data_IF_060124058700
#
_entry.id   IF_060124058700
#
_cell.length_a   1.000
_cell.length_b   1.000
_cell.length_c   1.000
_cell.angle_alpha   90.00
_cell.angle_beta   90.00
_cell.angle_gamma   90.00
#
_symmetry.space_group_name_H-M   'P 1'
#
loop_
_entity.id
_entity.type
_entity.pdbx_description
1 polymer ?
#
# COMPACT_ATOMS: atom_id res chain seq x y z
N UNK A 1 -16.20 16.56 7.59
CA UNK A 1 -14.69 17.81 7.72
C UNK A 1 -15.29 19.18 6.77
N UNK A 2 -14.42 20.30 7.80
CA UNK A 2 -15.22 21.23 7.15
C UNK A 2 -14.41 22.33 7.89
N UNK A 3 -13.56 23.33 6.91
CA UNK A 3 -12.71 22.81 5.47
C UNK A 3 -11.90 21.38 5.41
N UNK A 4 -12.03 21.29 4.16
CA UNK A 4 -10.90 20.35 3.93
C UNK A 4 -9.75 20.93 3.36
N UNK A 5 -8.86 20.35 4.24
CA UNK A 5 -7.18 21.38 3.88
C UNK A 5 -6.51 20.30 3.10
N UNK A 6 -5.82 21.15 1.72
CA UNK A 6 -5.14 20.51 0.66
C UNK A 6 -4.04 20.97 0.49
N UNK A 7 -2.71 20.77 1.05
CA UNK A 7 -1.07 20.73 1.03
C UNK A 7 -0.93 20.32 -0.07
N UNK A 8 -0.33 21.46 -1.27
CA UNK A 8 0.67 21.25 -1.92
C UNK A 8 2.02 21.47 -2.24
N UNK A 9 2.66 20.55 -2.08
CA UNK A 9 4.27 20.80 -1.63
C UNK A 9 5.04 20.66 -3.15
N UNK A 10 5.65 21.84 -3.75
CA UNK A 10 6.02 22.07 -5.38
C UNK A 10 7.23 22.88 -5.23
N UNK A 11 7.81 23.37 -5.94
CA UNK A 11 8.74 23.90 -6.51
C UNK A 11 8.37 25.44 -6.04
N UNK A 12 9.31 26.39 -6.16
CA UNK A 12 9.01 28.20 -5.69
C UNK A 12 8.73 28.07 -6.78
N UNK A 13 7.73 29.61 -7.12
CA UNK A 13 6.90 30.37 -8.42
C UNK A 13 5.98 29.20 -9.17
N UNK A 14 5.68 28.35 -8.81
CA UNK A 14 4.79 27.58 -9.27
C UNK A 14 2.92 27.98 -8.89
N UNK A 15 2.39 28.47 -10.31
CA UNK A 15 0.87 28.70 -9.61
C UNK A 15 0.17 27.25 -9.93
N UNK A 16 -0.77 27.07 -8.78
CA UNK A 16 -1.57 26.21 -8.33
C UNK A 16 -3.01 26.14 -8.95
N UNK A 17 -3.54 25.43 -9.49
CA UNK A 17 -5.13 25.32 -10.01
C UNK A 17 -5.57 23.97 -9.38
N UNK A 18 -6.67 24.09 -8.33
CA UNK A 18 -7.26 22.61 -7.75
C UNK A 18 -8.94 22.64 -8.48
N UNK A 19 -9.02 22.11 -9.08
CA UNK A 19 -10.42 21.80 -9.93
C UNK A 19 -11.41 20.95 -9.30
N UNK A 20 -12.63 20.87 -8.89
CA UNK A 20 -13.56 20.22 -8.60
C UNK A 20 -13.89 19.11 -9.99
N UNK A 21 -14.41 18.31 -9.95
CA UNK A 21 -14.59 17.23 -10.66
C UNK A 21 -15.85 17.37 -11.99
N UNK A 22 -16.28 18.63 -11.69
CA UNK A 22 -17.12 19.23 -13.19
C UNK A 22 -16.20 20.44 -13.59
N UNK A 23 -15.06 20.99 -13.27
CA UNK A 23 -14.18 21.56 -13.90
C UNK A 23 -14.74 22.82 -13.48
N UNK A 24 -14.92 23.16 -12.24
CA UNK A 24 -15.04 24.58 -11.75
C UNK A 24 -13.87 24.51 -10.79
N UNK A 25 -13.30 25.88 -10.64
CA UNK A 25 -12.17 26.09 -10.08
C UNK A 25 -12.65 26.01 -8.36
N UNK A 26 -12.10 25.44 -7.32
CA UNK A 26 -12.28 25.18 -6.34
C UNK A 26 -11.32 25.80 -5.42
N UNK A 27 -10.01 25.97 -5.83
CA UNK A 27 -9.11 26.74 -5.17
C UNK A 27 -8.09 27.19 -6.05
N UNK A 28 -7.48 28.29 -5.88
CA UNK A 28 -5.92 28.46 -6.96
C UNK A 28 -4.95 29.37 -5.64
N UNK A 29 -3.50 29.27 -6.30
CA UNK A 29 -2.58 30.54 -5.15
C UNK A 29 -1.56 30.00 -5.82
N UNK A 30 -0.24 29.86 -4.91
CA UNK A 30 1.30 29.81 -5.39
C UNK A 30 1.18 28.95 -4.22
N UNK A 31 2.24 27.81 -4.03
CA UNK A 31 2.57 27.40 -3.49
C UNK A 31 1.85 27.30 -1.85
N UNK A 32 1.77 26.17 -1.17
CA UNK A 32 0.75 26.18 0.23
C UNK A 32 -0.08 25.73 0.70
N UNK A 33 -0.97 25.96 1.31
CA UNK A 33 -2.45 25.45 1.71
C UNK A 33 -3.90 26.31 1.09
N UNK A 34 -4.54 24.80 1.04
CA UNK A 34 -5.59 25.78 0.39
C UNK A 34 -6.93 24.98 1.35
N UNK A 35 -7.87 25.94 1.02
CA UNK A 35 -9.10 25.50 2.03
C UNK A 35 -10.07 24.87 1.34
N UNK A 36 -10.78 23.54 0.82
CA UNK A 36 -12.19 23.83 0.11
C UNK A 36 -13.62 23.44 1.11
N UNK A 37 -14.16 24.36 1.22
CA UNK A 37 -15.40 24.69 1.71
C UNK A 37 -16.42 23.73 1.79
N UNK A 38 -17.19 22.74 2.50
CA UNK A 38 -18.22 21.72 2.08
C UNK A 38 -17.52 20.24 0.92
N UNK A 39 -16.09 20.19 1.03
CA UNK A 39 -15.84 19.57 0.12
C UNK A 39 -16.49 18.12 -0.08
N UNK A 40 -16.00 17.48 -1.25
CA UNK A 40 -17.06 16.10 -1.71
C UNK A 40 -16.20 14.90 -1.17
N UNK A 41 -16.29 14.06 -0.14
CA UNK A 41 -15.53 13.24 0.64
C UNK A 41 -15.33 11.98 -0.83
N UNK A 42 -14.30 11.44 -1.28
CA UNK A 42 -14.06 10.23 -1.73
C UNK A 42 -14.23 9.15 -1.00
N UNK A 43 -14.56 7.76 -1.51
CA UNK A 43 -14.93 6.68 -0.56
C UNK A 43 -15.14 5.05 -1.47
N UNK A 44 -15.40 4.29 -1.15
CA UNK A 44 -15.29 2.96 -2.38
C UNK A 44 -16.55 3.28 -3.47
N UNK A 45 -17.55 4.00 -2.39
CA UNK A 45 -18.69 4.18 -2.49
C UNK A 45 -19.36 5.37 -3.38
N UNK A 46 -18.67 6.26 -3.11
CA UNK A 46 -18.74 7.79 -3.54
C UNK A 46 -17.13 8.29 -4.14
N UNK A 47 -16.56 7.45 -5.34
CA UNK A 47 -15.44 7.88 -5.75
C UNK A 47 -15.35 9.39 -6.08
N UNK A 48 -15.09 9.98 -5.68
CA UNK A 48 -15.44 11.57 -6.27
C UNK A 48 -13.91 12.01 -5.91
N UNK A 49 -13.04 12.94 -7.16
CA UNK A 49 -12.04 13.01 -7.39
C UNK A 49 -12.13 14.92 -7.71
N UNK A 50 -10.68 15.26 -7.16
CA UNK A 50 -10.59 16.65 -7.39
C UNK A 50 -9.13 16.53 -8.54
N UNK A 51 -8.80 17.69 -9.05
CA UNK A 51 -7.68 17.84 -10.24
C UNK A 51 -6.70 18.90 -9.74
N UNK A 52 -5.87 18.53 -8.94
CA UNK A 52 -4.77 19.62 -9.26
C UNK A 52 -3.72 19.76 -10.21
N UNK A 53 -3.73 21.16 -10.50
CA UNK A 53 -2.78 21.52 -12.09
C UNK A 53 -1.53 22.56 -11.25
N UNK A 54 -0.46 22.10 -11.43
CA UNK A 54 0.73 22.87 -11.65
C UNK A 54 1.44 23.38 -12.47
N UNK A 55 1.36 24.78 -13.00
CA UNK A 55 2.34 25.32 -13.97
C UNK A 55 3.20 25.53 -13.64
N UNK A 56 4.49 26.20 -14.13
CA UNK A 56 5.45 26.89 -14.27
C UNK A 56 6.63 26.40 -15.60
N UNK A 57 6.94 28.17 -15.65
CA UNK A 57 7.76 28.12 -16.65
C UNK A 57 7.21 27.26 -18.47
N UNK A 58 5.89 27.59 -18.65
CA UNK A 58 5.07 26.92 -19.38
C UNK A 58 5.17 25.34 -19.52
N UNK A 59 5.26 24.87 -18.12
CA UNK A 59 5.49 23.23 -18.31
C UNK A 59 4.29 23.41 -17.37
N UNK A 60 2.97 21.92 -17.76
CA UNK A 60 1.89 21.94 -16.77
C UNK A 60 2.00 20.27 -15.99
N UNK A 61 1.66 19.82 -14.98
CA UNK A 61 1.52 18.91 -14.41
C UNK A 61 0.33 18.45 -13.71
N UNK A 62 -0.25 17.58 -14.36
CA UNK A 62 -2.35 17.25 -13.88
C UNK A 62 -2.38 16.23 -12.63
N UNK A 63 -2.34 16.41 -11.39
CA UNK A 63 -2.43 15.41 -10.74
C UNK A 63 -3.97 15.10 -9.88
N UNK A 64 -4.67 14.10 -10.05
CA UNK A 64 -6.00 13.45 -9.67
C UNK A 64 -5.81 13.17 -8.18
N UNK A 65 -6.62 13.75 -7.19
CA UNK A 65 -6.62 13.02 -5.86
C UNK A 65 -8.11 13.19 -5.20
N UNK A 66 -8.41 12.29 -4.13
CA UNK A 66 -9.36 12.52 -3.58
C UNK A 66 -9.22 12.84 -1.74
N UNK A 67 -10.38 13.67 -1.64
CA UNK A 67 -10.71 14.02 -0.16
C UNK A 67 -10.81 12.74 0.29
N UNK A 68 -10.36 12.28 2.19
CA UNK A 68 -10.95 11.22 3.08
C UNK A 68 -9.98 11.66 3.99
N UNK A 69 -10.40 10.72 4.87
CA UNK A 69 -10.16 10.43 6.52
C UNK A 69 -9.85 8.94 6.85
N UNK A 70 -9.10 8.70 7.45
CA UNK A 70 -8.66 6.97 7.64
C UNK A 70 -8.45 7.38 9.03
N UNK A 71 -9.21 6.05 9.77
CA UNK A 71 -8.57 5.94 10.94
C UNK A 71 -8.70 4.60 11.21
N UNK A 72 -8.62 4.12 12.51
CA UNK A 72 -8.17 2.60 12.43
C UNK A 72 -7.79 2.54 13.99
N UNK A 73 -8.49 1.58 14.90
CA UNK A 73 -8.18 0.60 16.11
C UNK A 73 -8.78 -0.08 16.11
N UNK A 74 -7.95 -1.10 17.52
CA UNK A 74 -8.41 -2.39 17.64
C UNK A 74 -10.13 -2.43 18.30
N UNK A 75 -10.81 -1.25 18.50
CA UNK A 75 -12.11 -1.21 18.96
C UNK A 75 -13.00 -0.84 17.83
N UNK A 76 -12.64 0.13 17.19
CA UNK A 76 -13.71 0.70 15.90
C UNK A 76 -13.38 0.15 14.38
N UNK A 77 -12.18 -0.67 14.37
CA UNK A 77 -11.42 -0.98 13.00
C UNK A 77 -11.37 -0.21 11.98
N UNK A 78 -11.78 -0.33 11.39
CA UNK A 78 -11.37 0.74 9.88
C UNK A 78 -12.68 1.84 9.86
N UNK A 79 -12.07 2.67 9.55
CA UNK A 79 -13.45 4.43 9.75
C UNK A 79 -12.96 5.13 8.49
N UNK A 80 -13.69 5.24 7.53
CA UNK A 80 -13.63 5.83 6.43
C UNK A 80 -14.53 7.11 5.95
N UNK A 81 -14.11 8.34 6.42
CA UNK A 81 -14.76 9.46 7.04
C UNK A 81 -15.84 9.56 7.80
N UNK A 82 -15.06 8.89 9.06
CA UNK A 82 -15.68 8.57 10.24
C UNK A 82 -17.13 7.58 10.19
N UNK A 83 -16.72 6.58 9.25
CA UNK A 83 -18.04 5.76 8.78
C UNK A 83 -17.00 3.86 8.45
N UNK A 84 -17.72 3.43 9.70
CA UNK A 84 -17.18 1.97 9.67
C UNK A 84 -16.92 1.21 8.32
N UNK A 85 -16.34 0.56 8.05
CA UNK A 85 -15.97 0.17 6.71
C UNK A 85 -15.63 -1.29 6.31
N UNK A 86 -16.42 -2.15 6.12
CA UNK A 86 -16.28 -3.68 6.06
C UNK A 86 -15.28 -3.60 4.61
N UNK A 87 -14.20 -4.78 4.61
CA UNK A 87 -13.29 -4.82 3.29
C UNK A 87 -13.84 -6.33 3.01
N UNK A 88 -14.73 -6.17 1.67
CA UNK A 88 -14.54 -7.13 0.99
C UNK A 88 -14.34 -7.46 -0.23
N UNK A 89 -12.87 -8.27 -0.31
CA UNK A 89 -12.02 -8.34 -1.22
C UNK A 89 -11.22 -9.72 -1.50
N UNK A 90 -10.21 -9.15 -2.27
CA UNK A 90 -9.51 -10.46 -2.64
C UNK A 90 -7.87 -10.26 -2.97
N UNK A 91 -7.54 -10.71 -2.62
CA UNK A 91 -5.91 -10.87 -3.27
C UNK A 91 -6.00 -10.81 -5.01
N UNK A 92 -5.42 -9.90 -5.52
CA UNK A 92 -5.34 -10.27 -7.22
C UNK A 92 -3.44 -10.01 -7.40
N UNK A 93 -2.98 -10.75 -8.51
CA UNK A 93 -1.84 -10.83 -9.04
C UNK A 93 -1.41 -9.83 -10.34
N UNK A 94 -0.35 -9.77 -10.67
CA UNK A 94 -0.15 -8.67 -11.96
C UNK A 94 -0.08 -10.00 -12.95
N UNK A 95 -1.40 -9.92 -13.35
CA UNK A 95 -1.79 -11.36 -13.98
C UNK A 95 -2.82 -10.71 -14.95
N UNK A 96 -2.92 -10.42 -16.22
CA UNK A 96 -3.50 -10.10 -17.26
C UNK A 96 -3.96 -11.17 -18.12
N UNK A 97 -4.18 -12.40 -18.00
CA UNK A 97 -4.36 -13.38 -19.01
C UNK A 97 -3.42 -13.83 -19.91
N UNK A 98 -3.53 -13.58 -20.97
CA UNK A 98 -3.12 -13.69 -22.24
C UNK A 98 -2.06 -11.95 -22.32
N UNK A 99 -2.40 -11.28 -21.73
CA UNK A 99 -1.55 -10.08 -21.26
C UNK A 99 0.22 -10.14 -20.48
N UNK A 100 -0.22 -11.46 -19.93
CA UNK A 100 0.77 -11.58 -18.84
C UNK A 100 0.51 -10.47 -17.56
N UNK A 101 2.15 -10.35 -17.24
CA UNK A 101 2.18 -9.28 -16.19
C UNK A 101 1.87 -8.08 -16.68
N UNK A 102 1.72 -7.37 -18.09
CA UNK A 102 1.76 -6.33 -18.42
C UNK A 102 0.15 -5.70 -18.10
N UNK A 103 0.63 -4.17 -17.84
CA UNK A 103 -0.47 -3.45 -17.44
C UNK A 103 -1.16 -2.20 -18.17
N UNK A 104 -1.82 -2.65 -18.63
CA UNK A 104 -2.35 -1.53 -19.53
C UNK A 104 -4.03 -0.82 -18.71
N UNK A 105 -3.96 0.38 -19.23
CA UNK A 105 -4.99 1.06 -18.13
C UNK A 105 -6.32 0.00 -18.62
N UNK A 106 -6.97 -0.20 -19.95
CA UNK A 106 -8.08 -0.64 -20.42
C UNK A 106 -8.43 -1.80 -19.51
N UNK A 107 -7.14 -2.63 -19.51
CA UNK A 107 -7.11 -4.30 -19.01
C UNK A 107 -7.39 -3.84 -17.28
N UNK A 108 -6.73 -3.02 -16.77
CA UNK A 108 -7.14 -2.91 -15.45
C UNK A 108 -8.38 -2.48 -15.16
N UNK A 109 -8.84 -1.58 -16.06
CA UNK A 109 -10.50 -0.53 -15.53
C UNK A 109 -11.01 -1.68 -16.04
N UNK A 110 -10.52 -2.63 -16.43
CA UNK A 110 -11.98 -3.94 -17.28
C UNK A 110 -11.92 -4.69 -15.80
N UNK A 111 -10.68 -4.95 -15.24
CA UNK A 111 -10.54 -5.85 -13.82
C UNK A 111 -10.59 -5.53 -12.54
N UNK A 112 -10.66 -4.10 -12.44
CA UNK A 112 -11.44 -3.26 -11.41
C UNK A 112 -12.97 -3.38 -11.56
N UNK A 113 -13.69 -2.93 -12.82
CA UNK A 113 -14.89 -2.91 -13.09
C UNK A 113 -15.46 -4.61 -12.88
N UNK A 114 -15.06 -5.17 -13.37
CA UNK A 114 -15.71 -6.75 -12.92
C UNK A 114 -15.94 -7.01 -11.50
N UNK A 115 -14.62 -7.28 -10.69
CA UNK A 115 -14.68 -7.26 -9.11
C UNK A 115 -15.91 -6.67 -8.55
N UNK A 116 -15.89 -5.18 -8.66
CA UNK A 116 -16.91 -3.89 -8.56
C UNK A 116 -18.09 -4.60 -8.61
N UNK A 117 -18.47 -4.70 -9.88
CA UNK A 117 -19.69 -5.33 -10.03
C UNK A 117 -19.96 -6.48 -9.44
N UNK A 118 -19.34 -7.61 -9.15
CA UNK A 118 -19.60 -8.90 -8.23
C UNK A 118 -19.58 -8.72 -6.41
N UNK A 119 -19.88 -7.00 -6.48
CA UNK A 119 -19.77 -6.95 -4.79
C UNK A 119 -18.50 -6.49 -4.19
N UNK A 120 -17.03 -6.69 -4.79
CA UNK A 120 -16.09 -6.19 -3.83
C UNK A 120 -15.65 -4.66 -3.70
N UNK A 121 -15.47 -4.50 -2.98
CA UNK A 121 -15.21 -2.71 -2.35
C UNK A 121 -13.28 -2.97 -2.41
N UNK A 122 -12.86 -3.91 -2.36
CA UNK A 122 -11.07 -3.68 -1.90
C UNK A 122 -10.24 -4.95 -2.83
N UNK A 123 -9.31 -4.78 -2.78
CA UNK A 123 -8.18 -5.63 -3.19
C UNK A 123 -6.69 -5.35 -2.75
N UNK A 124 -6.56 -6.49 -2.74
CA UNK A 124 -4.67 -6.82 -2.00
C UNK A 124 -3.64 -6.79 -3.30
N UNK A 125 -2.82 -6.06 -3.40
CA UNK A 125 -2.04 -6.54 -4.42
C UNK A 125 -1.09 -7.71 -4.30
N UNK A 126 -1.19 -8.43 -4.44
CA UNK A 126 -0.13 -9.51 -4.58
C UNK A 126 0.75 -9.83 -5.57
N UNK A 127 1.91 -9.78 -5.15
CA UNK A 127 2.41 -9.54 -3.79
C UNK A 127 4.07 -8.57 -3.82
N UNK A 128 3.44 -7.30 -4.65
CA UNK A 128 3.96 -6.59 -5.35
C UNK A 128 3.75 -5.37 -5.76
N UNK A 129 4.38 -3.79 -5.69
CA UNK A 129 3.27 -2.84 -6.16
C UNK A 129 2.85 -2.77 -6.91
N UNK A 130 1.39 -1.82 -7.05
CA UNK A 130 0.39 -2.00 -7.99
C UNK A 130 1.11 -0.59 -8.86
N UNK A 131 0.70 -1.02 -10.02
CA UNK A 131 0.83 -0.32 -11.14
C UNK A 131 0.04 1.11 -11.25
N UNK A 132 0.45 2.26 -11.43
CA UNK A 132 -0.82 3.66 -11.73
C UNK A 132 -1.32 3.15 -12.40
N UNK A 133 -1.50 2.36 -13.14
CA UNK A 133 -3.01 2.65 -14.29
C UNK A 133 -4.12 1.56 -13.38
N UNK A 134 -3.46 0.58 -12.71
CA UNK A 134 -4.33 -0.10 -11.72
C UNK A 134 -5.22 0.76 -10.12
N UNK A 135 -4.04 1.34 -10.02
CA UNK A 135 -4.57 2.89 -8.69
C UNK A 135 -5.70 3.89 -9.28
N UNK A 136 -5.46 4.24 -10.66
CA UNK A 136 -6.07 5.42 -11.28
C UNK A 136 -7.67 5.03 -11.10
N UNK A 137 -7.74 3.38 -11.72
CA UNK A 137 -8.80 2.45 -11.91
C UNK A 137 -9.25 2.58 -10.97
N UNK A 138 -8.86 2.43 -9.39
CA UNK A 138 -9.30 1.89 -8.41
C UNK A 138 -9.83 3.46 -8.00
N UNK A 139 -9.06 4.15 -7.71
CA UNK A 139 -10.01 5.76 -7.65
C UNK A 139 -10.91 6.42 -8.36
N UNK A 140 -11.14 5.86 -9.60
CA UNK A 140 -12.64 6.21 -10.45
C UNK A 140 -13.45 5.40 -10.03
N UNK A 141 -13.24 3.94 -10.13
CA UNK A 141 -14.49 3.06 -9.83
C UNK A 141 -14.71 3.02 -8.28
N UNK A 142 -13.94 3.23 -7.79
CA UNK A 142 -14.34 3.28 -5.75
C UNK A 142 -13.69 1.86 -5.83
N UNK A 143 -12.01 1.50 -5.94
CA UNK A 143 -12.30 0.54 -5.11
C UNK A 143 -10.64 0.87 -4.14
N UNK A 144 -11.08 0.22 -2.67
CA UNK A 144 -9.70 0.64 -1.95
C UNK A 144 -8.77 -0.80 -2.05
N UNK A 145 -7.64 -0.20 -1.86
CA UNK A 145 -6.26 -1.08 -2.08
C UNK A 145 -5.33 -0.67 -0.64
N UNK A 146 -5.28 -2.32 -0.29
CA UNK A 146 -4.15 -2.46 0.29
C UNK A 146 -2.42 -2.88 -0.52
N UNK A 147 -1.90 -2.02 -0.98
CA UNK A 147 -0.67 -2.32 -1.62
C UNK A 147 0.22 -2.55 -0.69
N UNK A 148 0.95 -3.87 -1.74
CA UNK A 148 2.17 -4.48 -0.95
C UNK A 148 3.45 -4.76 -1.53
N UNK A 149 4.18 -4.50 -1.31
CA UNK A 149 5.40 -4.20 -1.41
C UNK A 149 6.62 -5.25 -1.72
N UNK A 150 6.14 -6.71 -0.83
CA UNK A 150 6.91 -7.77 -1.43
C UNK A 150 6.23 -8.89 -1.01
N UNK A 151 6.49 -10.08 -1.91
CA UNK A 151 6.34 -11.17 -1.94
C UNK A 151 7.45 -11.96 -0.77
N UNK A 152 8.18 -12.00 -0.42
CA UNK A 152 9.17 -12.47 0.88
C UNK A 152 10.27 -11.54 0.65
N UNK A 153 11.34 -11.72 2.32
CA UNK A 153 12.53 -10.89 2.18
C UNK A 153 13.43 -11.25 1.85
N UNK A 154 14.87 -11.72 2.68
CA UNK A 154 15.77 -12.07 2.62
C UNK A 154 15.72 -13.54 2.28
N UNK A 155 15.05 -14.37 2.93
CA UNK A 155 15.07 -16.32 3.02
C UNK A 155 14.17 -15.98 1.45
N UNK A 156 14.95 -16.95 0.72
CA UNK A 156 14.59 -17.15 -0.70
C UNK A 156 13.25 -18.14 -0.33
N UNK A 157 12.34 -17.78 -1.36
CA UNK A 157 11.06 -18.76 -1.45
C UNK A 157 11.72 -19.22 -2.75
N UNK A 158 11.96 -18.97 -3.89
CA UNK A 158 12.08 -20.02 -5.15
C UNK A 158 13.78 -19.42 -5.10
N UNK A 159 14.19 -19.97 -6.22
CA UNK A 159 15.48 -20.23 -6.72
C UNK A 159 16.11 -19.20 -7.20
N UNK A 160 14.90 -18.64 -8.45
CA UNK A 160 15.62 -16.83 -8.61
C UNK A 160 14.63 -15.74 -8.31
N UNK A 161 14.72 -15.84 -6.90
CA UNK A 161 13.45 -14.63 -6.43
C UNK A 161 15.03 -13.42 -6.14
N UNK A 162 14.66 -12.41 -5.93
CA UNK A 162 14.91 -11.58 -5.57
C UNK A 162 15.93 -11.04 -4.28
N UNK A 163 15.34 -12.14 -3.09
CA UNK A 163 15.95 -12.36 -1.98
C UNK A 163 17.61 -11.89 -1.65
N UNK A 164 18.20 -12.50 -2.02
CA UNK A 164 19.74 -11.99 -2.29
C UNK A 164 20.29 -10.57 -2.21
N UNK A 165 19.06 -9.62 -2.96
CA UNK A 165 18.79 -8.41 -3.68
C UNK A 165 18.37 -7.43 -2.36
N UNK A 166 17.69 -8.16 -1.57
CA UNK A 166 16.18 -7.23 -1.03
C UNK A 166 16.97 -6.35 0.42
N UNK A 167 17.95 -6.66 0.86
CA UNK A 167 18.78 -6.38 1.90
C UNK A 167 19.31 -4.83 1.70
N UNK A 168 19.88 -5.22 0.97
CA UNK A 168 20.45 -3.51 -0.21
C UNK A 168 19.11 -2.84 -0.72
N UNK A 169 18.20 -3.32 -1.13
CA UNK A 169 17.00 -2.67 -2.11
C UNK A 169 15.40 -2.14 -1.76
N UNK A 170 15.56 -2.89 -0.39
CA UNK A 170 13.80 -2.41 0.45
C UNK A 170 13.79 -1.36 0.37
N UNK A 171 14.52 -0.54 0.80
CA UNK A 171 14.68 1.14 1.12
C UNK A 171 14.05 1.63 0.02
N UNK A 172 14.20 1.93 -1.39
CA UNK A 172 14.52 2.23 -2.23
C UNK A 172 13.04 1.82 -2.82
N UNK A 173 12.62 0.64 -2.78
CA UNK A 173 11.01 0.04 -3.37
C UNK A 173 10.10 0.81 -2.66
N UNK A 174 10.20 0.79 -0.94
CA UNK A 174 9.50 0.77 -0.39
C UNK A 174 9.28 2.09 -0.53
N UNK A 175 10.11 3.39 -0.89
CA UNK A 175 10.36 4.64 -1.30
C UNK A 175 9.43 4.36 -2.68
N UNK A 176 10.03 4.25 -3.56
CA UNK A 176 8.95 4.06 -4.81
C UNK A 176 7.64 3.47 -5.06
N UNK A 177 7.63 2.71 -3.89
CA UNK A 177 6.19 2.26 -3.76
C UNK A 177 5.00 3.56 -3.14
N UNK A 178 5.58 3.98 -2.03
CA UNK A 178 4.66 5.26 -1.20
C UNK A 178 4.72 6.57 -2.07
N UNK A 179 5.64 7.03 -2.67
CA UNK A 179 5.87 7.84 -3.67
C UNK A 179 4.53 7.83 -5.01
N UNK A 180 4.72 6.47 -5.42
CA UNK A 180 3.36 6.49 -6.32
C UNK A 180 2.31 6.34 -5.63
N UNK A 181 1.97 5.61 -4.97
CA UNK A 181 0.25 5.64 -4.10
C UNK A 181 0.14 6.75 -3.22
N UNK A 182 1.03 7.70 -2.80
CA UNK A 182 0.69 8.80 -2.18
C UNK A 182 -0.48 9.61 -2.49
N UNK A 183 -0.59 10.22 -3.72
CA UNK A 183 -2.00 10.77 -3.79
C UNK A 183 -2.88 9.96 -4.16
N UNK A 184 -2.95 8.95 -4.45
CA UNK A 184 -4.12 7.69 -5.14
C UNK A 184 -5.15 7.48 -3.87
N UNK A 185 -6.45 7.98 -3.54
CA UNK A 185 -7.13 8.00 -2.41
C UNK A 185 -7.72 6.42 -2.32
N UNK A 186 -7.37 5.68 -3.40
CA UNK A 186 -8.11 4.10 -3.29
C UNK A 186 -7.11 3.60 -2.13
N UNK A 187 -5.71 3.70 -2.24
CA UNK A 187 -4.57 3.21 -1.27
C UNK A 187 -5.08 3.49 0.22
N UNK A 188 -5.33 2.51 0.85
CA UNK A 188 -5.55 2.89 2.42
C UNK A 188 -4.82 2.36 3.18
N UNK A 189 -3.89 1.03 2.59
CA UNK A 189 -3.36 0.14 3.91
C UNK A 189 -1.84 -0.01 3.06
N UNK A 190 -0.39 0.03 3.71
CA UNK A 190 0.65 -0.29 2.97
C UNK A 190 1.12 -2.13 3.60
N UNK A 191 1.38 -3.04 3.15
CA UNK A 191 1.61 -4.26 3.20
C UNK A 191 3.05 -4.36 3.04
N UNK A 192 4.02 -4.54 4.11
CA UNK A 192 5.68 -5.07 3.54
C UNK A 192 6.05 -6.24 3.21
N UNK A 193 5.15 -7.17 3.32
CA UNK A 193 5.42 -8.60 2.46
C UNK A 193 4.31 -9.72 2.65
N UNK A 194 4.50 -10.89 2.23
CA UNK A 194 3.65 -11.63 2.01
C UNK A 194 4.43 -13.17 2.62
N UNK A 195 3.67 -13.99 3.68
CA UNK A 195 3.80 -15.37 4.27
C UNK A 195 5.25 -14.79 4.47
N UNK A 196 5.57 -13.87 5.17
CA UNK A 196 7.33 -13.58 5.46
C UNK A 196 8.18 -14.30 6.84
N UNK A 197 8.44 -15.08 6.71
CA UNK A 197 9.11 -16.51 7.73
C UNK A 197 10.17 -15.75 8.59
N UNK A 198 10.85 -14.83 8.05
CA UNK A 198 11.71 -13.72 9.03
C UNK A 198 11.17 -13.07 10.48
N UNK A 199 9.91 -13.07 10.05
CA UNK A 199 9.30 -12.80 11.46
C UNK A 199 9.26 -13.98 12.58
N UNK A 200 9.86 -14.72 12.03
CA UNK A 200 10.00 -16.25 13.40
C UNK A 200 11.33 -16.04 14.31
N UNK A 201 11.66 -14.52 13.64
CA UNK A 201 13.50 -14.44 14.15
C UNK A 201 13.24 -13.31 14.68
N UNK A 202 14.14 -12.00 15.83
CA UNK A 202 14.17 -11.38 16.74
C UNK A 202 14.60 -10.39 15.15
N UNK A 203 15.42 -11.28 14.59
CA UNK A 203 16.07 -9.72 13.87
C UNK A 203 14.90 -9.59 12.71
N UNK A 204 14.39 -10.70 12.13
CA UNK A 204 13.20 -10.09 10.90
C UNK A 204 12.01 -9.58 11.54
N UNK A 205 11.92 -9.24 13.21
CA UNK A 205 10.55 -8.79 13.62
C UNK A 205 11.58 -6.88 13.84
N UNK A 206 12.92 -6.84 14.15
CA UNK A 206 13.12 -5.69 14.37
C UNK A 206 13.20 -5.63 12.60
N UNK A 207 13.52 -6.19 11.39
CA UNK A 207 13.44 -5.46 10.17
C UNK A 207 12.29 -4.76 9.56
N UNK A 208 10.76 -5.72 10.41
CA UNK A 208 9.90 -5.07 10.11
C UNK A 208 9.49 -4.09 10.75
N UNK A 209 10.12 -3.86 11.80
CA UNK A 209 9.96 -2.54 12.27
C UNK A 209 10.31 -1.16 12.02
N UNK A 210 11.71 -1.75 11.34
CA UNK A 210 12.86 -0.44 10.70
C UNK A 210 11.52 -0.27 9.10
N UNK A 211 11.24 -1.35 8.39
CA UNK A 211 10.50 -1.30 7.07
C UNK A 211 9.24 -0.57 7.59
N UNK A 212 8.43 -0.61 8.51
CA UNK A 212 7.61 0.48 9.20
C UNK A 212 7.65 2.20 9.42
N UNK A 213 9.00 1.79 10.04
CA UNK A 213 9.39 3.24 10.03
C UNK A 213 9.64 3.87 8.61
N UNK A 214 10.14 3.44 8.08
CA UNK A 214 10.73 3.86 6.83
C UNK A 214 9.38 4.03 5.88
N UNK A 215 8.18 3.47 6.06
CA UNK A 215 6.84 3.69 5.36
C UNK A 215 6.57 5.28 5.85
N UNK A 216 6.20 5.16 7.40
CA UNK A 216 5.78 6.10 8.22
C UNK A 216 6.35 7.05 7.59
N UNK A 217 7.67 7.14 7.63
CA UNK A 217 8.86 8.48 7.62
C UNK A 217 8.02 9.16 6.58
N UNK A 218 7.39 9.06 5.26
CA UNK A 218 7.49 9.15 3.99
C UNK A 218 6.06 9.47 4.25
N UNK A 219 5.16 8.52 4.61
CA UNK A 219 3.42 8.85 4.95
C UNK A 219 3.00 8.16 6.46
N UNK A 220 2.59 9.04 6.91
CA UNK A 220 2.51 8.46 8.10
C UNK A 220 0.85 8.55 8.46
N UNK A 221 -0.30 8.63 6.82
CA UNK A 221 -1.66 8.72 7.04
C UNK A 221 -2.31 7.76 6.83
N UNK A 222 -1.49 6.36 6.29
CA UNK A 222 -2.11 5.32 5.99
C UNK A 222 -1.23 4.14 7.32
N UNK A 223 -2.50 2.99 7.68
CA UNK A 223 -1.48 1.63 8.33
C UNK A 223 -0.64 1.19 7.76
N UNK A 224 0.40 0.45 8.29
CA UNK A 224 1.20 -0.39 7.67
C UNK A 224 1.01 -1.91 8.32
N UNK A 225 0.95 -2.72 7.35
CA UNK A 225 0.97 -4.19 7.67
C UNK A 225 1.69 -5.23 7.43
N UNK A 226 2.02 -6.43 7.61
CA UNK A 226 2.62 -7.48 7.05
C UNK A 226 1.81 -8.73 6.90
N UNK A 227 2.15 -9.38 5.56
CA UNK A 227 1.42 -10.79 5.95
C UNK A 227 2.04 -12.11 6.70
N UNK A 228 2.11 -12.34 7.83
CA UNK A 228 2.73 -13.15 8.57
C UNK A 228 1.27 -14.63 8.75
N UNK A 229 1.84 -15.74 8.20
CA UNK A 229 1.02 -16.56 8.58
C UNK A 229 2.33 -17.86 9.74
N UNK A 230 1.54 -17.63 10.51
CA UNK A 230 1.97 -18.18 12.00
C UNK A 230 2.34 -19.38 11.69
N UNK A 231 1.72 -20.64 10.63
CA UNK A 231 2.26 -22.07 10.41
C UNK A 231 3.76 -21.74 9.78
N UNK A 232 3.87 -21.20 9.24
CA UNK A 232 5.23 -20.73 8.12
C UNK A 232 6.01 -20.29 8.82
N UNK A 233 5.84 -19.45 10.24
CA UNK A 233 6.76 -19.48 11.11
C UNK A 233 7.13 -20.19 12.36
N UNK A 234 6.34 -20.94 12.78
CA UNK A 234 6.48 -22.43 13.41
C UNK A 234 7.90 -23.17 12.60
N UNK A 235 7.36 -23.35 11.43
CA UNK A 235 8.20 -24.54 10.25
C UNK A 235 9.64 -23.87 10.09
N UNK A 236 9.69 -22.36 10.09
CA UNK A 236 10.51 -22.09 9.65
C UNK A 236 11.24 -22.06 10.97
N UNK A 237 10.95 -21.62 12.75
CA UNK A 237 11.69 -21.76 13.88
C UNK A 237 12.31 -23.58 14.05
N UNK A 238 11.07 -24.34 13.28
CA UNK A 238 11.64 -26.07 13.47
C UNK A 238 13.24 -26.46 12.37
N UNK A 239 13.31 -25.20 11.50
CA UNK A 239 14.31 -25.79 10.59
C UNK A 239 13.32 -26.17 8.95
N UNK A 240 12.10 -26.30 9.32
CA UNK A 240 11.71 -27.01 8.15
C UNK A 240 11.10 -25.92 6.89
N UNK A 241 11.55 -26.27 5.39
CA UNK A 241 11.45 -25.52 4.35
C UNK A 241 10.03 -25.43 3.93
N UNK A 242 9.71 -24.80 3.52
CA UNK A 242 8.14 -24.69 3.25
C UNK A 242 7.91 -24.63 1.81
N UNK A 243 8.43 -23.66 0.87
CA UNK A 243 8.41 -23.41 0.03
C UNK A 243 9.31 -24.27 -1.28
N UNK A 244 10.06 -25.07 -1.04
CA UNK A 244 11.12 -25.72 -1.71
C UNK A 244 11.17 -27.33 -1.25
N UNK A 245 10.76 -28.58 -1.88
CA UNK A 245 11.09 -29.76 -1.92
C UNK A 245 12.84 -29.61 -2.41
N UNK A 246 13.36 -28.92 -2.67
CA UNK A 246 14.70 -29.42 -3.72
C UNK A 246 15.76 -29.00 -2.35
N UNK A 247 16.51 -30.35 -2.46
CA UNK A 247 17.72 -30.24 -0.97
C UNK A 247 18.28 -29.10 -1.13
N UNK A 248 18.43 -28.88 -2.51
CA UNK A 248 19.68 -27.69 -2.41
C UNK A 248 18.95 -26.35 -1.15
N UNK A 249 18.15 -25.96 -1.37
CA UNK A 249 17.61 -25.00 0.13
C UNK A 249 17.94 -25.86 1.24
N UNK A 250 18.77 -26.14 1.70
CA UNK A 250 18.69 -26.49 3.00
C UNK A 250 19.09 -25.28 4.15
N UNK A 251 17.79 -24.73 4.08
CA UNK A 251 17.93 -23.59 5.30
C UNK A 251 18.89 -23.92 6.67
N UNK A 252 19.78 -23.26 6.34
CA UNK A 252 20.43 -23.49 8.05
C UNK A 252 19.45 -22.84 9.28
N UNK A 253 18.96 -23.54 9.93
CA UNK A 253 17.93 -23.10 10.77
C UNK A 253 18.62 -21.79 11.31
N UNK A 254 18.00 -20.82 11.35
CA UNK A 254 17.77 -19.44 11.84
C UNK A 254 18.95 -19.72 13.20
N UNK A 255 20.02 -18.94 12.98
CA UNK A 255 20.72 -19.07 14.13
C UNK A 255 20.12 -19.11 15.48
N UNK A 256 19.41 -17.89 16.01
CA UNK A 256 18.46 -17.03 16.65
C UNK A 256 17.59 -18.68 17.41
N UNK A 257 17.53 -19.79 16.42
CA UNK A 257 16.25 -20.41 16.92
C UNK A 257 16.77 -21.32 17.86
N UNK A 258 17.99 -21.83 18.25
CA UNK A 258 18.80 -22.04 19.43
C UNK A 258 18.71 -21.67 20.57
N UNK A 259 17.28 -21.57 21.23
CA UNK A 259 17.05 -20.85 22.57
C UNK A 259 16.24 -19.96 22.56
N UNK A 260 14.96 -19.47 22.20
CA UNK A 260 14.39 -18.89 21.48
C UNK A 260 13.37 -19.65 22.97
N UNK A 261 12.99 -19.06 24.12
CA UNK A 261 11.75 -19.05 25.06
C UNK A 261 11.13 -17.97 24.90
N UNK A 262 10.28 -18.67 24.51
CA UNK A 262 8.51 -17.64 24.01
C UNK A 262 8.26 -16.20 24.71
N UNK A 263 9.06 -15.73 24.15
CA UNK A 263 8.33 -14.00 25.25
C UNK A 263 7.47 -13.96 24.33
N UNK A 264 6.12 -13.90 24.24
CA UNK A 264 5.29 -13.19 23.47
C UNK A 264 5.92 -12.53 21.81
N UNK A 265 5.94 -12.76 20.58
CA UNK A 265 6.35 -12.10 19.92
C UNK A 265 4.67 -11.63 19.06
N UNK A 266 4.94 -10.26 20.12
CA UNK A 266 3.79 -9.24 19.40
C UNK A 266 4.55 -8.86 18.23
N UNK A 267 4.42 -9.28 17.57
CA UNK A 267 4.91 -8.38 16.68
C UNK A 267 5.05 -7.08 16.40
N UNK A 268 6.19 -5.93 16.64
CA UNK A 268 6.37 -4.70 16.28
C UNK A 268 5.33 -4.30 15.19
N UNK A 269 5.00 -4.89 14.10
CA UNK A 269 4.23 -5.04 12.92
C UNK A 269 2.41 -5.11 13.31
N UNK A 270 2.31 -6.00 14.27
CA UNK A 270 0.81 -6.57 14.97
C UNK A 270 -0.07 -5.80 15.89
N UNK A 271 1.50 -4.61 16.24
CA UNK A 271 0.51 -3.74 17.46
C UNK A 271 -0.27 -2.87 17.28
N UNK A 272 -0.65 -2.33 15.44
CA UNK A 272 -1.37 -1.26 14.87
C UNK A 272 -2.72 -2.05 14.73
N UNK A 273 -2.62 -3.67 14.84
CA UNK A 273 -4.30 -4.26 14.42
C UNK A 273 -4.93 -4.24 16.22
N UNK A 274 -4.31 -4.02 17.61
CA UNK A 274 -4.59 -4.40 18.85
C UNK A 274 -5.16 -2.79 19.27
#
# INVERSE_FOLDING_TARGET
ISPAIIEVDTDDGAEIQIFDADGSLAASGQKGRFEISGAHLWSAETPYLYTCKVSRDGEELTEKFGIRTLEWSGKTGLLVNGKETLLRGGCIHHDNGVLGACSFADAEERRVRILKNQGFNALRMAHNPASRSLLDACDRIGMYVMDEAFDGWYIPKEYHDYSRDFLSDYKSVLAAMVENDYNHPSVIMYSLGNEVTETASKRGVELCAEMRDTVHSLDGTRPVTCGINVLLDVYARLGIGVYSDKKEYKREPLPEAKGYKEKKSGSACFNYWA
#
